data_IF_367324495228
#
_entry.id   IF_367324495228
#
_cell.length_a   1.000
_cell.length_b   1.000
_cell.length_c   1.000
_cell.angle_alpha   90.00
_cell.angle_beta   90.00
_cell.angle_gamma   90.00
#
_symmetry.space_group_name_H-M   'P 1'
#
loop_
_entity.id
_entity.type
_entity.pdbx_description
1 polymer ?
#
# COMPACT_ATOMS: atom_id res chain seq x y z
N UNK A 1 2.73 6.14 -15.96
CA UNK A 1 1.77 5.83 -14.71
C UNK A 1 0.58 6.60 -14.79
N UNK A 2 0.68 8.25 -14.47
CA UNK A 2 -0.43 9.11 -14.23
C UNK A 2 -1.01 9.54 -15.48
N UNK A 3 -0.77 9.31 -16.57
CA UNK A 3 -1.37 9.60 -18.42
C UNK A 3 -1.65 8.40 -18.63
N UNK A 4 -1.28 7.35 -18.20
CA UNK A 4 -1.58 5.34 -18.59
C UNK A 4 -3.22 5.58 -18.05
N UNK A 5 -3.15 5.60 -16.89
CA UNK A 5 -4.37 5.68 -15.94
C UNK A 5 -5.48 6.52 -16.37
N UNK A 6 -5.37 7.83 -16.59
CA UNK A 6 -6.17 8.43 -16.81
C UNK A 6 -6.73 8.28 -18.38
N UNK A 7 -5.85 7.94 -19.33
CA UNK A 7 -5.93 7.73 -20.51
C UNK A 7 -7.08 6.33 -21.10
N UNK A 8 -6.43 5.03 -20.21
CA UNK A 8 -7.06 4.21 -20.16
C UNK A 8 -8.53 4.10 -19.70
N UNK A 9 -8.93 4.59 -18.28
CA UNK A 9 -10.60 5.02 -18.20
C UNK A 9 -11.04 5.98 -19.02
N UNK A 10 -10.33 6.77 -19.52
CA UNK A 10 -11.37 7.68 -20.61
C UNK A 10 -11.68 6.30 -21.99
N UNK A 11 -10.60 5.80 -22.58
CA UNK A 11 -10.86 4.72 -23.52
C UNK A 11 -12.07 3.60 -22.98
N UNK A 12 -11.52 3.41 -21.80
CA UNK A 12 -12.43 2.08 -21.56
C UNK A 12 -13.82 2.61 -20.83
N UNK A 13 -14.33 3.62 -20.49
CA UNK A 13 -15.81 4.48 -20.22
C UNK A 13 -15.96 4.98 -21.51
N UNK A 14 -15.74 5.02 -22.38
CA UNK A 14 -16.51 6.37 -23.91
C UNK A 14 -16.79 4.67 -24.55
N UNK A 15 -17.80 4.91 -25.09
CA UNK A 15 -18.93 3.91 -26.08
C UNK A 15 -18.03 4.27 -26.98
N UNK A 16 -18.32 3.07 -27.94
CA UNK A 16 -17.58 2.87 -29.40
C UNK A 16 -17.73 4.03 -30.34
N UNK A 17 -18.51 4.54 -30.29
CA UNK A 17 -18.65 6.26 -31.23
C UNK A 17 -18.63 7.31 -30.38
N UNK A 18 -17.72 7.27 -29.52
CA UNK A 18 -17.40 8.44 -28.34
C UNK A 18 -16.03 8.82 -28.74
N UNK A 19 -16.07 10.20 -28.27
CA UNK A 19 -14.40 10.81 -28.54
C UNK A 19 -13.86 11.01 -27.30
N UNK A 20 -12.18 10.88 -27.17
CA UNK A 20 -11.51 10.95 -26.00
C UNK A 20 -10.43 12.37 -26.75
N UNK A 21 -10.14 13.56 -26.09
CA UNK A 21 -9.33 14.61 -26.40
C UNK A 21 -8.17 14.60 -25.18
N UNK A 22 -7.03 14.97 -25.91
CA UNK A 22 -6.13 15.30 -24.94
C UNK A 22 -5.33 16.34 -25.15
N UNK A 23 -5.47 17.41 -24.57
CA UNK A 23 -4.89 18.61 -24.58
C UNK A 23 -3.93 18.88 -23.35
N UNK A 24 -2.30 18.82 -24.08
CA UNK A 24 -1.17 19.55 -23.32
C UNK A 24 -1.39 21.10 -23.41
N UNK A 25 -1.26 21.94 -22.38
CA UNK A 25 -1.01 23.23 -22.35
C UNK A 25 -0.13 23.56 -21.10
N UNK A 26 0.97 24.33 -21.64
CA UNK A 26 2.08 25.42 -20.71
C UNK A 26 1.77 26.81 -20.61
N UNK A 27 1.78 27.32 -18.96
CA UNK A 27 2.26 28.84 -18.72
C UNK A 27 3.36 28.90 -17.96
N UNK A 28 3.89 30.36 -17.81
CA UNK A 28 4.62 30.41 -17.06
C UNK A 28 5.42 29.56 -15.67
N UNK A 29 4.65 29.39 -15.05
CA UNK A 29 4.58 28.71 -13.70
C UNK A 29 4.09 27.35 -13.60
N UNK A 30 3.40 26.41 -14.55
CA UNK A 30 3.04 25.57 -14.91
C UNK A 30 2.99 24.70 -16.19
N UNK A 31 2.74 23.12 -15.91
CA UNK A 31 2.26 22.55 -17.56
C UNK A 31 1.12 21.87 -17.09
N UNK A 32 0.35 21.82 -18.09
CA UNK A 32 -0.66 20.98 -17.70
C UNK A 32 -1.51 19.59 -18.42
N UNK A 33 -1.83 19.02 -18.22
CA UNK A 33 -2.62 18.05 -19.53
C UNK A 33 -3.65 17.60 -19.08
N UNK A 34 -5.10 17.88 -19.90
CA UNK A 34 -6.78 17.64 -19.78
C UNK A 34 -6.65 16.57 -20.54
N UNK A 35 -7.40 15.33 -20.31
CA UNK A 35 -8.52 14.38 -20.50
C UNK A 35 -9.41 14.64 -20.74
N UNK A 36 -9.89 15.12 -21.86
CA UNK A 36 -11.74 14.68 -21.58
C UNK A 36 -12.43 13.76 -23.12
N UNK A 37 -13.45 13.19 -22.00
CA UNK A 37 -14.30 11.97 -22.69
C UNK A 37 -15.75 12.55 -22.89
N UNK A 38 -15.94 11.48 -23.93
CA UNK A 38 -17.65 11.92 -23.93
C UNK A 38 -18.04 10.64 -23.52
N UNK A 39 -17.44 10.08 -22.63
CA UNK A 39 -18.32 8.37 -21.70
C UNK A 39 -19.70 8.75 -20.91
N UNK A 40 -19.59 7.52 -20.03
CA UNK A 40 -20.98 7.63 -18.96
C UNK A 40 -20.65 8.42 -18.05
N UNK A 41 -19.86 9.20 -18.34
CA UNK A 41 -19.49 10.73 -16.79
C UNK A 41 -19.61 9.69 -15.55
N UNK A 42 -19.79 10.50 -14.68
CA UNK A 42 -19.91 10.33 -13.01
C UNK A 42 -20.77 11.29 -12.47
N UNK A 43 -21.80 10.99 -12.01
CA UNK A 43 -22.39 11.37 -10.53
C UNK A 43 -22.11 12.30 -9.94
N UNK A 44 -22.46 13.70 -9.76
CA UNK A 44 -22.31 14.92 -9.06
C UNK A 44 -21.73 13.78 -7.22
N UNK A 45 -22.88 13.38 -7.08
CA UNK A 45 -22.62 12.95 -5.19
C UNK A 45 -21.60 12.10 -5.17
N UNK A 46 -20.75 11.43 -6.64
CA UNK A 46 -19.83 10.26 -6.18
C UNK A 46 -18.46 10.65 -6.62
N UNK A 47 -18.20 12.20 -7.50
CA UNK A 47 -17.01 12.48 -7.93
C UNK A 47 -16.02 13.24 -6.58
N UNK A 48 -16.36 13.22 -6.09
CA UNK A 48 -15.62 13.68 -4.81
C UNK A 48 -14.72 11.82 -4.10
N UNK A 49 -15.48 10.93 -4.00
CA UNK A 49 -15.08 9.72 -3.57
C UNK A 49 -14.37 8.97 -4.43
N UNK A 50 -14.45 9.59 -5.43
CA UNK A 50 -13.61 8.51 -7.16
C UNK A 50 -12.16 8.85 -6.51
N UNK A 51 -11.38 9.45 -5.44
CA UNK A 51 -10.27 9.37 -5.60
C UNK A 51 -9.78 8.55 -4.19
N UNK A 52 -10.74 8.44 -3.61
CA UNK A 52 -10.79 7.10 -2.43
C UNK A 52 -10.78 5.63 -2.80
N UNK A 53 -9.76 5.03 -2.51
CA UNK A 53 -9.60 3.65 -2.40
C UNK A 53 -10.57 2.67 -2.86
N UNK A 54 -10.56 1.68 -3.84
CA UNK A 54 -11.59 1.05 -4.22
C UNK A 54 -12.88 1.36 -4.46
N UNK A 55 -13.06 2.89 -4.97
CA UNK A 55 -14.39 2.81 -5.55
C UNK A 55 -14.45 3.46 -6.40
N UNK A 56 -15.72 2.87 -6.90
CA UNK A 56 -16.68 2.69 -8.38
C UNK A 56 -17.77 3.28 -8.73
N UNK A 57 -17.77 4.44 -9.25
CA UNK A 57 -18.78 4.83 -9.52
C UNK A 57 -20.04 4.04 -9.81
N UNK A 58 -20.95 3.83 -9.46
CA UNK A 58 -22.58 3.43 -9.69
C UNK A 58 -22.84 2.87 -11.06
N UNK A 59 -22.99 4.05 -11.83
CA UNK A 59 -23.18 3.73 -13.63
C UNK A 59 -21.78 2.63 -13.95
N UNK A 60 -20.50 3.18 -13.64
CA UNK A 60 -19.43 2.02 -13.41
C UNK A 60 -19.53 0.71 -13.25
N UNK A 61 -20.44 0.44 -12.02
CA UNK A 61 -20.34 -0.72 -12.06
C UNK A 61 -21.64 -1.60 -12.59
N UNK A 62 -22.00 -0.81 -13.09
CA UNK A 62 -23.45 -1.69 -14.23
C UNK A 62 -22.79 -1.58 -15.63
N UNK A 63 -21.68 -1.52 -15.86
CA UNK A 63 -21.23 -1.43 -16.91
C UNK A 63 -20.24 -2.48 -17.52
N UNK A 64 -20.22 -3.54 -18.21
CA UNK A 64 -19.63 -4.59 -18.40
C UNK A 64 -18.13 -4.09 -18.33
N UNK A 65 -17.45 -3.44 -18.07
CA UNK A 65 -16.16 -2.59 -18.08
C UNK A 65 -15.60 -3.01 -16.63
N UNK A 66 -14.48 -4.26 -16.86
CA UNK A 66 -13.93 -4.58 -16.00
C UNK A 66 -12.84 -3.31 -14.99
N UNK A 67 -12.52 -3.11 -13.78
CA UNK A 67 -11.69 -1.83 -13.00
C UNK A 67 -11.31 -2.05 -11.50
N UNK A 68 -10.44 -2.17 -10.97
CA UNK A 68 -10.51 -2.11 -9.71
C UNK A 68 -10.62 -1.00 -8.76
N UNK A 69 -11.10 -0.27 -9.07
CA UNK A 69 -11.55 1.24 -8.38
C UNK A 69 -9.92 1.99 -8.04
N UNK A 70 -8.91 1.52 -8.01
CA UNK A 70 -7.20 2.10 -7.64
C UNK A 70 -6.83 2.91 -8.39
N UNK A 71 -6.64 3.18 -9.53
CA UNK A 71 -6.37 4.15 -10.64
C UNK A 71 -6.67 5.36 -10.61
N UNK A 72 -7.48 5.96 -10.02
CA UNK A 72 -7.58 7.18 -10.18
C UNK A 72 -7.14 7.44 -8.49
N UNK A 73 -6.95 7.06 -7.58
CA UNK A 73 -6.51 6.99 -6.16
C UNK A 73 -5.23 7.31 -6.48
N UNK A 74 -4.02 6.10 -7.38
CA UNK A 74 -2.85 6.31 -7.29
C UNK A 74 -2.34 7.11 -8.51
N UNK A 75 -3.67 8.33 -9.29
CA UNK A 75 -3.73 9.24 -10.26
C UNK A 75 -3.20 10.32 -8.80
N UNK A 76 -4.24 10.44 -7.90
CA UNK A 76 -4.43 11.60 -6.75
C UNK A 76 -3.06 11.49 -6.57
N UNK A 77 -2.63 10.49 -5.69
CA UNK A 77 -1.39 10.40 -4.92
C UNK A 77 0.06 10.37 -5.44
N UNK A 78 -0.02 10.27 -6.79
CA UNK A 78 1.05 10.63 -7.53
C UNK A 78 1.31 11.89 -7.77
N UNK A 79 0.16 12.76 -8.35
CA UNK A 79 0.10 14.04 -8.52
C UNK A 79 0.87 14.63 -7.70
N UNK A 80 0.08 14.64 -6.17
CA UNK A 80 0.43 15.27 -4.77
C UNK A 80 1.88 15.59 -4.86
N UNK A 81 2.67 13.72 -4.92
CA UNK A 81 4.03 13.41 -4.54
C UNK A 81 4.94 14.73 -5.33
N UNK A 82 4.18 15.01 -7.10
CA UNK A 82 4.66 15.76 -7.82
C UNK A 82 4.45 17.52 -7.20
N UNK A 83 3.99 17.77 -6.25
CA UNK A 83 3.41 18.97 -5.74
C UNK A 83 2.20 19.36 -6.92
N UNK A 84 1.95 18.70 -7.64
CA UNK A 84 0.74 18.33 -8.72
C UNK A 84 -0.73 19.33 -8.13
N UNK A 85 -1.67 19.59 -8.96
CA UNK A 85 -3.11 19.81 -8.63
C UNK A 85 -3.89 18.77 -9.45
N UNK A 86 -5.19 18.14 -9.21
CA UNK A 86 -5.98 17.12 -9.95
C UNK A 86 -7.02 17.59 -9.62
N UNK A 87 -7.97 18.34 -11.38
CA UNK A 87 -9.18 18.68 -11.25
C UNK A 87 -9.78 17.82 -12.15
N UNK A 88 -11.30 17.66 -11.23
CA UNK A 88 -12.45 16.68 -11.74
C UNK A 88 -13.46 17.55 -12.15
N UNK A 89 -13.98 17.48 -13.53
CA UNK A 89 -15.65 17.72 -13.70
C UNK A 89 -15.94 16.83 -14.47
N UNK A 90 -17.35 15.94 -14.43
CA UNK A 90 -18.03 15.55 -15.47
C UNK A 90 -19.66 15.44 -14.56
N UNK A 91 -19.80 15.40 -15.88
CA UNK A 91 -21.69 15.29 -15.89
C UNK A 91 -21.96 13.98 -16.33
N UNK A 92 -22.74 13.15 -15.79
CA UNK A 92 -23.31 12.01 -16.00
C UNK A 92 -24.34 11.45 -17.38
N UNK A 93 -23.71 10.59 -18.05
CA UNK A 93 -23.96 10.63 -19.56
C UNK A 93 -23.49 11.47 -20.49
N UNK A 94 -22.57 12.82 -20.01
CA UNK A 94 -22.67 13.39 -21.08
C UNK A 94 -20.57 13.43 -21.04
N UNK A 95 -19.79 12.48 -19.91
CA UNK A 95 -18.68 12.35 -20.43
C UNK A 95 -17.74 13.09 -19.05
N UNK A 96 -16.48 12.53 -19.02
CA UNK A 96 -15.61 13.65 -17.82
C UNK A 96 -14.73 14.56 -18.29
N UNK A 97 -13.92 15.42 -17.65
CA UNK A 97 -12.82 16.08 -18.15
C UNK A 97 -11.99 15.77 -16.44
N UNK A 98 -10.77 15.50 -16.47
CA UNK A 98 -9.70 15.34 -15.73
C UNK A 98 -8.83 16.25 -16.00
N UNK A 99 -8.22 17.47 -15.85
CA UNK A 99 -7.32 18.52 -15.56
C UNK A 99 -5.84 18.18 -14.91
N UNK A 100 -4.48 17.61 -15.11
CA UNK A 100 -3.93 17.75 -13.98
C UNK A 100 -2.70 18.65 -14.54
N UNK A 101 -2.22 19.08 -13.41
CA UNK A 101 -0.79 20.36 -13.22
C UNK A 101 -0.08 20.49 -12.73
N UNK A 102 1.15 20.62 -12.96
CA UNK A 102 2.44 20.36 -12.26
C UNK A 102 3.30 21.59 -12.96
N UNK A 103 3.74 22.21 -11.45
CA UNK A 103 4.83 22.99 -11.06
C UNK A 103 5.81 23.05 -12.10
N UNK A 104 6.67 24.18 -12.56
CA UNK A 104 7.97 24.20 -13.47
C UNK A 104 8.69 24.84 -12.50
N UNK A 105 8.28 25.00 -11.06
CA UNK A 105 10.13 25.35 -10.22
C UNK A 105 10.54 24.48 -10.02
N UNK A 106 11.85 23.92 -9.91
CA UNK A 106 12.56 23.03 -9.61
C UNK A 106 12.52 23.40 -7.87
N UNK A 107 13.05 24.49 -7.50
CA UNK A 107 13.09 25.27 -5.97
C UNK A 107 12.06 24.25 -5.20
N UNK A 108 11.12 23.69 -5.76
CA UNK A 108 10.07 23.17 -4.91
C UNK A 108 10.28 21.75 -4.48
N UNK A 109 11.40 20.84 -5.23
CA UNK A 109 11.58 19.85 -5.05
C UNK A 109 13.37 19.90 -4.34
N UNK A 110 13.26 18.99 -3.79
CA UNK A 110 14.80 18.70 -3.24
C UNK A 110 15.39 18.33 -4.18
N UNK A 111 16.71 18.65 -3.75
CA UNK A 111 18.12 18.66 -5.27
C UNK A 111 18.01 17.07 -5.13
N UNK A 112 18.39 16.23 -4.17
CA UNK A 112 17.60 14.74 -4.51
C UNK A 112 17.33 14.37 -4.98
N UNK A 113 16.23 14.51 -5.77
CA UNK A 113 14.97 14.23 -5.94
C UNK A 113 15.39 14.91 -7.64
N UNK A 114 16.01 15.87 -8.42
CA UNK A 114 16.24 16.20 -9.26
C UNK A 114 16.91 15.52 -10.35
N UNK A 115 16.65 14.26 -11.31
CA UNK A 115 16.86 13.53 -12.21
C UNK A 115 18.06 14.66 -12.68
N UNK A 116 19.54 14.39 -13.39
CA UNK A 116 20.58 14.63 -14.04
C UNK A 116 19.80 14.12 -15.81
N UNK A 117 20.24 15.22 -16.28
CA UNK A 117 19.65 15.23 -17.56
C UNK A 117 20.44 13.84 -18.30
N UNK A 118 20.46 12.65 -18.40
CA UNK A 118 21.17 11.86 -19.28
C UNK A 118 21.14 12.11 -20.44
N UNK A 119 21.98 12.21 -21.38
CA UNK A 119 21.77 12.09 -22.95
C UNK A 119 21.69 10.90 -23.52
N UNK A 120 20.51 10.46 -23.64
CA UNK A 120 20.25 9.45 -24.90
C UNK A 120 18.81 9.81 -25.05
N UNK A 121 18.74 9.69 -26.39
CA UNK A 121 18.11 10.18 -27.54
C UNK A 121 18.28 8.62 -28.40
N UNK A 122 17.99 7.46 -27.81
CA UNK A 122 17.32 6.37 -28.48
C UNK A 122 15.96 5.78 -28.98
N UNK A 123 15.66 5.59 -30.02
CA UNK A 123 14.53 4.80 -30.21
C UNK A 123 13.40 3.70 -29.52
N UNK A 124 12.31 4.58 -29.63
CA UNK A 124 11.21 3.54 -28.43
C UNK A 124 10.78 2.53 -29.72
N UNK A 125 11.53 1.28 -29.05
CA UNK A 125 10.72 -0.12 -29.34
C UNK A 125 10.32 -0.70 -28.18
N UNK A 126 9.27 -0.65 -27.88
CA UNK A 126 7.89 -1.10 -27.14
C UNK A 126 8.47 -2.28 -26.30
N UNK A 127 8.96 -1.52 -24.22
CA UNK A 127 8.85 -2.61 -23.52
C UNK A 127 8.76 -1.53 -22.29
N UNK A 128 7.96 -1.45 -21.12
CA UNK A 128 7.56 -1.23 -20.16
C UNK A 128 8.46 -0.85 -19.22
N UNK A 129 9.60 0.08 -19.31
CA UNK A 129 10.47 0.33 -18.44
C UNK A 129 10.31 1.33 -17.35
N UNK A 130 9.68 1.21 -15.91
CA UNK A 130 9.91 2.01 -15.01
C UNK A 130 11.21 2.16 -14.85
N UNK A 131 11.92 3.37 -13.98
CA UNK A 131 12.82 3.93 -13.49
C UNK A 131 13.74 3.05 -13.40
N UNK A 132 14.62 2.12 -13.10
CA UNK A 132 15.50 1.51 -12.45
C UNK A 132 15.89 1.80 -11.33
N UNK A 133 16.24 3.00 -10.96
CA UNK A 133 16.47 3.47 -9.69
C UNK A 133 16.06 3.36 -8.64
N UNK A 134 14.85 3.42 -9.22
CA UNK A 134 13.57 2.98 -7.27
C UNK A 134 13.94 1.77 -7.20
N UNK A 135 13.71 1.16 -7.96
CA UNK A 135 13.62 -0.55 -8.18
C UNK A 135 15.49 -1.03 -7.28
N UNK A 136 16.25 -0.33 -7.63
CA UNK A 136 17.59 -0.58 -7.40
C UNK A 136 18.30 -0.37 -5.73
N UNK A 137 17.82 0.90 -5.23
CA UNK A 137 17.97 0.87 -4.10
C UNK A 137 16.86 0.03 -2.74
N UNK A 138 16.02 0.23 -3.96
CA UNK A 138 14.93 -1.37 -2.73
C UNK A 138 15.63 -2.69 -2.80
N UNK A 139 15.82 -3.55 -3.99
CA UNK A 139 16.72 -4.78 -4.26
C UNK A 139 17.90 -4.54 -3.85
N UNK A 140 18.63 -3.60 -3.20
CA UNK A 140 20.16 -3.90 -2.76
C UNK A 140 19.82 -4.49 -1.24
N UNK A 141 18.96 -4.24 -0.97
CA UNK A 141 18.75 -4.83 1.05
C UNK A 141 18.09 -6.14 0.90
N UNK A 142 16.97 -6.43 0.01
CA UNK A 142 16.48 -7.77 -0.34
C UNK A 142 16.65 -8.60 -0.72
N UNK A 143 17.17 -9.59 -0.96
CA UNK A 143 17.33 -10.49 -1.62
C UNK A 143 15.67 -11.07 -2.08
N UNK A 144 15.72 -10.80 -3.43
CA UNK A 144 14.34 -11.39 -3.73
C UNK A 144 13.62 -12.67 -3.45
N UNK A 145 14.85 -13.36 -2.92
CA UNK A 145 15.16 -14.86 -3.33
C UNK A 145 14.27 -15.19 -1.41
N UNK A 146 14.18 -14.00 -0.69
CA UNK A 146 13.82 -14.79 0.19
C UNK A 146 11.92 -13.91 1.29
N UNK A 147 11.32 -13.41 -0.07
CA UNK A 147 10.13 -13.47 0.69
C UNK A 147 9.13 -14.84 0.63
N UNK A 148 8.78 -14.76 1.35
CA UNK A 148 7.58 -16.34 1.49
C UNK A 148 6.12 -16.10 1.39
N UNK A 149 5.72 -16.92 0.32
CA UNK A 149 4.86 -16.98 -0.65
C UNK A 149 4.13 -18.21 0.20
N UNK A 150 2.62 -18.36 0.74
CA UNK A 150 1.64 -19.26 1.02
C UNK A 150 0.75 -19.32 -0.11
N UNK A 151 0.94 -20.32 -1.10
CA UNK A 151 -0.38 -20.75 -1.75
C UNK A 151 -1.16 -21.72 -1.16
N UNK A 152 -2.37 -21.28 -1.23
CA UNK A 152 -4.09 -22.13 -0.74
C UNK A 152 -4.77 -22.69 -2.15
N UNK A 153 -4.67 -23.93 -2.68
CA UNK A 153 -5.24 -24.48 -3.57
C UNK A 153 -5.82 -25.88 -3.25
N UNK A 154 -6.72 -26.23 -3.70
CA UNK A 154 -7.37 -27.40 -3.60
C UNK A 154 -7.20 -28.16 -5.13
N UNK A 155 -7.03 -27.91 -6.29
CA UNK A 155 -6.37 -28.32 -7.29
C UNK A 155 -5.01 -28.41 -7.32
N UNK A 156 -4.56 -29.63 -7.78
CA UNK A 156 -3.61 -30.07 -7.06
C UNK A 156 -2.38 -29.49 -8.92
N UNK A 157 -2.95 -29.54 -9.81
CA UNK A 157 -2.54 -29.20 -10.99
C UNK A 157 -2.32 -27.61 -11.12
N UNK A 158 -2.93 -26.66 -10.51
CA UNK A 158 -3.05 -25.11 -10.31
C UNK A 158 -2.33 -24.98 -9.30
N UNK A 159 -2.06 -25.93 -8.17
CA UNK A 159 -1.26 -25.46 -6.99
C UNK A 159 0.28 -25.49 -7.17
N UNK A 160 0.77 -26.51 -8.34
CA UNK A 160 1.66 -26.86 -8.42
C UNK A 160 2.32 -25.93 -9.73
N UNK A 161 1.26 -25.76 -10.96
CA UNK A 161 2.02 -24.59 -11.75
C UNK A 161 2.09 -23.40 -11.03
N UNK A 162 1.23 -22.80 -10.58
CA UNK A 162 1.25 -21.96 -9.37
C UNK A 162 3.05 -21.83 -8.34
N UNK A 163 3.03 -22.62 -7.66
CA UNK A 163 4.35 -23.07 -6.86
C UNK A 163 5.36 -23.00 -7.67
N UNK A 164 5.32 -23.62 -9.03
CA UNK A 164 6.84 -23.77 -9.75
C UNK A 164 6.84 -22.03 -10.35
N UNK A 165 5.72 -21.46 -10.86
CA UNK A 165 5.91 -20.78 -11.67
C UNK A 165 6.50 -19.06 -10.62
N UNK A 166 5.70 -19.07 -9.29
CA UNK A 166 6.07 -18.36 -8.46
C UNK A 166 7.75 -18.39 -7.81
N UNK A 167 8.20 -19.63 -7.86
CA UNK A 167 9.17 -20.73 -6.67
C UNK A 167 10.29 -19.81 -7.52
N UNK A 168 10.60 -19.25 -9.11
CA UNK A 168 11.40 -18.30 -9.58
C UNK A 168 11.65 -16.87 -9.02
N UNK A 169 11.11 -16.21 -8.19
CA UNK A 169 10.97 -15.31 -7.99
C UNK A 169 11.29 -15.24 -6.06
N UNK A 170 10.10 -16.07 -5.77
CA UNK A 170 10.04 -16.59 -4.11
C UNK A 170 10.06 -17.33 -3.65
N UNK A 171 10.40 -17.73 -2.03
CA UNK A 171 10.36 -18.99 -1.46
C UNK A 171 8.81 -18.99 -1.52
N UNK A 172 8.51 -20.64 -2.02
CA UNK A 172 6.76 -20.54 -1.87
C UNK A 172 6.85 -22.18 -1.13
N UNK A 173 5.52 -22.45 -0.34
CA UNK A 173 4.84 -23.22 0.43
C UNK A 173 3.50 -23.15 0.19
N UNK A 174 3.05 -24.45 0.00
CA UNK A 174 1.85 -24.69 -0.43
C UNK A 174 0.86 -25.77 0.53
N UNK A 175 -0.33 -26.07 0.42
CA UNK A 175 -1.38 -26.46 0.84
C UNK A 175 -2.72 -26.44 -0.03
N UNK A 176 -3.58 -27.25 0.62
CA UNK A 176 -4.41 -27.70 -0.25
C UNK A 176 -5.94 -27.42 -0.32
N UNK A 177 -5.76 -26.51 1.19
CA UNK A 177 -7.40 -26.31 1.97
C UNK A 177 -6.99 -24.64 3.30
N UNK A 178 -7.95 -24.04 3.41
CA UNK A 178 -7.74 -22.85 4.59
C UNK A 178 -7.38 -23.22 5.89
N UNK A 179 -7.59 -24.93 5.99
CA UNK A 179 -7.10 -25.22 7.56
C UNK A 179 -5.84 -25.37 7.83
N UNK A 180 -5.41 -26.07 6.63
CA UNK A 180 -4.10 -26.66 6.42
C UNK A 180 -3.61 -25.38 6.71
N UNK A 181 -3.57 -23.95 5.86
CA UNK A 181 -2.99 -22.58 5.69
C UNK A 181 -2.70 -22.67 7.33
N UNK A 182 -3.93 -22.00 8.06
CA UNK A 182 -3.73 -21.48 9.35
C UNK A 182 -2.75 -22.52 10.00
N UNK A 183 -2.56 -23.87 9.93
CA UNK A 183 -1.55 -24.70 10.67
C UNK A 183 -0.39 -24.05 10.72
N UNK A 184 -0.22 -24.04 9.04
CA UNK A 184 1.48 -23.24 8.65
C UNK A 184 1.25 -21.55 8.87
N UNK A 185 0.74 -21.31 8.72
CA UNK A 185 0.71 -19.54 8.97
C UNK A 185 2.10 -19.11 10.03
N UNK A 186 1.49 -19.59 11.06
CA UNK A 186 2.39 -19.42 12.54
C UNK A 186 4.00 -20.01 12.05
N UNK A 187 4.37 -20.71 11.33
CA UNK A 187 5.56 -21.55 11.64
C UNK A 187 6.01 -20.56 10.34
N UNK A 188 5.75 -20.86 9.50
CA UNK A 188 6.19 -20.68 8.05
C UNK A 188 6.30 -18.96 7.75
N UNK A 189 5.38 -18.09 8.60
CA UNK A 189 5.61 -16.85 8.54
C UNK A 189 5.44 -16.03 7.11
N UNK A 190 4.17 -16.40 6.31
CA UNK A 190 4.57 -15.69 4.56
C UNK A 190 4.09 -13.84 4.43
N UNK A 191 4.84 -13.78 3.89
CA UNK A 191 5.20 -12.38 3.41
C UNK A 191 3.42 -12.17 3.14
N UNK A 192 3.34 -13.52 2.35
CA UNK A 192 1.52 -12.76 1.32
C UNK A 192 1.53 -14.66 1.19
N UNK A 193 0.32 -14.14 1.15
CA UNK A 193 -0.87 -15.48 1.36
C UNK A 193 -1.94 -15.30 -0.11
N UNK A 194 -2.08 -16.61 -1.21
CA UNK A 194 -2.91 -16.46 -2.32
C UNK A 194 -3.48 -17.83 -2.57
N UNK A 195 -5.17 -17.66 -2.03
CA UNK A 195 -5.76 -18.40 -1.72
C UNK A 195 -7.31 -18.65 -2.82
N UNK A 196 -7.91 -19.41 -3.81
CA UNK A 196 -8.56 -19.74 -3.95
C UNK A 196 -9.68 -19.61 -3.00
N UNK A 197 -10.75 -19.13 -3.32
CA UNK A 197 -12.17 -19.16 -2.64
C UNK A 197 -12.76 -20.55 -2.03
N UNK A 198 -13.08 -21.28 -3.36
CA UNK A 198 -13.42 -23.01 -3.09
C UNK A 198 -13.14 -23.66 -3.03
N UNK A 199 -12.84 -24.14 -1.63
CA UNK A 199 -12.02 -25.42 -1.29
C UNK A 199 -12.73 -26.03 0.10
N UNK A 200 -12.39 -27.17 -0.03
CA UNK A 200 -13.15 -28.27 0.79
C UNK A 200 -12.24 -27.83 2.51
N UNK A 201 -13.14 -28.02 3.11
CA UNK A 201 -13.10 -28.06 5.12
C UNK A 201 -12.94 -26.52 5.33
N UNK A 202 -12.18 -25.84 4.63
CA UNK A 202 -12.06 -24.20 4.94
C UNK A 202 -11.75 -23.29 3.69
N UNK A 203 -13.05 -22.83 3.26
CA UNK A 203 -12.81 -21.41 2.51
C UNK A 203 -11.67 -20.59 2.41
N UNK A 204 -11.23 -19.98 1.16
CA UNK A 204 -10.88 -18.70 1.06
C UNK A 204 -10.86 -17.74 1.52
N UNK A 205 -12.27 -16.97 1.43
CA UNK A 205 -12.56 -15.72 2.66
C UNK A 205 -12.72 -16.23 3.80
N UNK A 206 -12.90 -17.10 4.38
CA UNK A 206 -12.72 -17.50 5.79
C UNK A 206 -11.82 -17.88 6.48
N UNK A 207 -10.74 -18.39 5.57
CA UNK A 207 -9.24 -18.15 5.93
C UNK A 207 -9.01 -16.74 5.45
N UNK A 208 -8.90 -15.85 4.71
CA UNK A 208 -8.89 -14.58 4.99
C UNK A 208 -9.56 -14.13 6.10
N UNK A 209 -10.73 -14.26 6.07
CA UNK A 209 -11.46 -13.45 7.51
C UNK A 209 -10.41 -13.79 8.39
N UNK A 210 -9.95 -14.87 8.94
CA UNK A 210 -9.08 -15.75 9.85
C UNK A 210 -7.95 -14.60 10.13
N UNK A 211 -7.45 -14.34 9.37
CA UNK A 211 -6.21 -13.99 8.65
C UNK A 211 -5.95 -12.13 9.12
N UNK A 212 -7.23 -11.28 8.69
CA UNK A 212 -7.05 -10.65 8.68
C UNK A 212 -7.55 -9.90 10.41
N UNK A 213 -8.31 -10.73 11.35
CA UNK A 213 -8.81 -10.65 12.59
C UNK A 213 -8.04 -10.94 13.41
N UNK A 214 -6.93 -11.67 13.18
CA UNK A 214 -5.93 -12.37 13.91
C UNK A 214 -5.21 -10.86 14.22
N UNK A 215 -4.70 -10.19 15.17
CA UNK A 215 -3.52 -9.59 15.56
C UNK A 215 -2.12 -9.56 14.91
N UNK A 216 -1.89 -10.95 15.39
CA UNK A 216 -0.52 -11.56 14.90
C UNK A 216 -0.06 -11.49 13.41
N UNK A 217 -1.55 -11.66 12.77
CA UNK A 217 -1.29 -12.09 10.72
C UNK A 217 -2.10 -10.98 9.84
N UNK A 218 -3.07 -9.63 10.69
CA UNK A 218 -3.59 -8.93 10.12
C UNK A 218 -2.62 -8.12 9.27
N UNK A 219 -1.55 -7.97 9.49
CA UNK A 219 -0.65 -7.51 8.23
C UNK A 219 -0.05 -8.38 6.77
N UNK A 220 -0.48 -9.71 7.21
CA UNK A 220 -0.59 -10.57 5.72
C UNK A 220 -1.99 -9.71 4.51
N UNK A 221 -0.59 -9.32 3.49
CA UNK A 221 -1.29 -9.88 2.41
C UNK A 221 -2.74 -10.26 1.88
N UNK A 222 -3.64 -10.69 1.40
CA UNK A 222 -4.40 -11.40 0.89
C UNK A 222 -4.66 -11.46 0.02
N UNK A 223 -4.78 -12.44 -1.80
CA UNK A 223 -5.07 -12.52 -2.56
C UNK A 223 -6.27 -13.74 -2.89
N UNK A 224 -7.31 -13.10 -3.09
CA UNK A 224 -7.83 -14.17 -3.64
C UNK A 224 -8.42 -14.64 -4.86
N UNK A 225 -8.57 -15.89 -5.04
CA UNK A 225 -8.47 -16.26 -6.25
C UNK A 225 -10.25 -16.84 -6.49
N UNK A 226 -10.92 -16.48 -7.69
CA UNK A 226 -11.90 -16.40 -7.74
C UNK A 226 -12.51 -16.82 -8.95
N UNK A 227 -13.84 -17.85 -9.06
CA UNK A 227 -14.14 -18.27 -10.50
C UNK A 227 -15.23 -17.31 -10.22
N UNK A 228 -15.61 -16.27 -11.22
CA UNK A 228 -16.51 -15.27 -11.34
C UNK A 228 -17.65 -15.56 -12.08
N UNK A 229 -18.68 -16.31 -11.23
CA UNK A 229 -20.21 -16.47 -11.48
C UNK A 229 -21.68 -15.78 -10.41
N UNK A 230 -20.91 -15.27 -9.84
CA UNK A 230 -21.92 -14.05 -8.96
C UNK A 230 -22.01 -13.34 -8.32
N UNK A 231 -22.21 -11.93 -8.38
CA UNK A 231 -21.88 -10.39 -8.16
C UNK A 231 -22.31 -10.18 -6.43
N UNK A 232 -22.64 -11.54 -6.18
CA UNK A 232 -22.56 -11.91 -4.58
C UNK A 232 -21.78 -12.08 -4.12
N UNK A 233 -21.14 -13.16 -4.48
CA UNK A 233 -19.87 -13.27 -4.03
C UNK A 233 -18.79 -12.31 -4.23
N UNK A 234 -18.50 -11.64 -5.08
CA UNK A 234 -17.71 -10.02 -5.09
C UNK A 234 -18.11 -9.45 -4.00
N UNK A 235 -19.13 -9.00 -3.64
CA UNK A 235 -19.65 -8.05 -3.05
C UNK A 235 -19.21 -8.50 -1.43
N UNK A 236 -19.94 -9.69 -0.78
CA UNK A 236 -19.46 -10.56 -0.02
C UNK A 236 -17.98 -10.20 0.48
N UNK A 237 -17.34 -10.61 -0.64
CA UNK A 237 -15.76 -10.79 -0.57
C UNK A 237 -15.26 -9.78 -0.27
N UNK A 238 -15.64 -8.70 -0.73
CA UNK A 238 -15.38 -6.85 -0.42
C UNK A 238 -15.24 -6.27 0.89
N UNK A 239 -16.07 -7.24 1.62
CA UNK A 239 -16.21 -6.99 3.28
C UNK A 239 -15.34 -7.51 4.50
N UNK A 240 -14.85 -8.75 3.41
CA UNK A 240 -14.06 -9.60 4.18
C UNK A 240 -12.33 -9.11 4.01
N UNK A 241 -12.19 -7.65 3.62
CA UNK A 241 -10.96 -7.23 3.83
C UNK A 241 -9.74 -7.49 3.41
N UNK A 242 -9.97 -8.79 2.23
CA UNK A 242 -8.76 -8.63 1.65
C UNK A 242 -8.18 -7.66 0.75
N UNK A 243 -6.54 -7.86 0.16
CA UNK A 243 -6.20 -6.85 -0.41
C UNK A 243 -6.37 -6.58 -1.64
N UNK A 244 -6.85 -8.05 -2.44
CA UNK A 244 -6.73 -8.25 -3.94
C UNK A 244 -7.69 -9.26 -4.42
N UNK A 245 -8.36 -9.14 -5.66
CA UNK A 245 -9.36 -10.39 -6.08
C UNK A 245 -8.64 -10.44 -7.26
N UNK A 246 -8.57 -11.86 -7.46
CA UNK A 246 -8.08 -12.19 -9.25
C UNK A 246 -8.66 -13.23 -9.69
N UNK A 247 -9.31 -13.19 -10.86
CA UNK A 247 -10.86 -13.69 -11.75
C UNK A 247 -10.14 -14.78 -12.00
N UNK A 248 -10.62 -15.99 -12.29
CA UNK A 248 -10.05 -16.94 -12.87
C UNK A 248 -10.93 -17.40 -14.04
N UNK A 249 -10.47 -17.30 -15.14
CA UNK A 249 -9.06 -18.00 -15.68
C UNK A 249 -8.15 -16.22 -15.50
N UNK A 250 -6.85 -16.52 -15.13
CA UNK A 250 -6.41 -15.43 -15.32
C UNK A 250 -4.82 -15.54 -15.60
N UNK A 251 -4.40 -14.26 -16.13
CA UNK A 251 -2.98 -14.23 -16.81
C UNK A 251 -1.43 -14.39 -15.77
N UNK A 252 -0.88 -15.42 -15.72
CA UNK A 252 -0.18 -15.00 -15.00
C UNK A 252 1.26 -14.09 -14.72
N UNK A 253 0.92 -13.10 -15.64
CA UNK A 253 1.85 -12.01 -15.75
C UNK A 253 1.01 -10.94 -14.91
N UNK A 254 -0.59 -11.22 -14.54
CA UNK A 254 -1.15 -9.86 -14.09
C UNK A 254 -0.98 -10.54 -12.46
N UNK A 255 -0.91 -11.77 -12.21
CA UNK A 255 -0.66 -12.45 -10.84
C UNK A 255 0.61 -12.03 -10.40
N UNK A 256 2.17 -12.32 -11.03
CA UNK A 256 3.51 -11.89 -10.45
C UNK A 256 3.24 -10.60 -10.34
N UNK A 257 2.43 -9.64 -11.50
CA UNK A 257 2.64 -8.45 -10.93
C UNK A 257 1.83 -7.65 -9.68
N UNK A 258 0.60 -8.31 -9.82
CA UNK A 258 -0.18 -7.65 -8.13
C UNK A 258 0.75 -8.35 -6.86
N UNK A 259 1.50 -9.75 -6.96
CA UNK A 259 2.37 -9.71 -6.03
C UNK A 259 3.44 -9.09 -5.44
N UNK A 260 4.06 -8.99 -6.60
CA UNK A 260 4.83 -7.41 -6.30
C UNK A 260 4.52 -6.15 -5.89
N UNK A 261 3.86 -5.93 -6.75
CA UNK A 261 3.22 -4.65 -6.12
C UNK A 261 2.54 -4.40 -4.87
N UNK A 262 1.69 -5.77 -4.29
CA UNK A 262 1.92 -5.70 -2.58
C UNK A 262 2.95 -6.27 -2.11
N UNK A 263 3.92 -6.51 -1.93
CA UNK A 263 4.88 -6.80 -1.46
C UNK A 263 5.92 -5.58 -1.67
N UNK A 264 5.88 -4.68 -2.59
CA UNK A 264 6.78 -2.90 -2.66
C UNK A 264 5.82 -2.25 -1.69
N UNK A 265 4.50 -2.40 -2.01
CA UNK A 265 4.13 -1.55 -0.96
C UNK A 265 3.44 -1.60 0.23
N UNK A 266 3.75 -3.06 0.99
CA UNK A 266 4.52 -3.24 2.19
C UNK A 266 5.74 -2.69 2.88
N UNK A 267 6.97 -2.79 1.65
CA UNK A 267 7.84 -2.73 2.22
C UNK A 267 7.94 -0.95 2.24
N UNK A 268 7.12 -0.10 1.74
CA UNK A 268 7.48 1.01 1.86
C UNK A 268 6.49 1.34 2.86
N UNK A 269 5.57 0.93 3.33
CA UNK A 269 4.07 1.59 4.54
C UNK A 269 5.05 1.23 6.09
N UNK A 270 6.81 -0.22 6.16
CA UNK A 270 7.55 -0.31 6.88
C UNK A 270 8.26 0.72 7.11
N UNK A 271 9.30 1.00 5.96
CA UNK A 271 10.00 2.48 6.04
C UNK A 271 9.06 3.55 6.88
N UNK A 272 7.85 3.67 6.07
CA UNK A 272 7.33 5.17 6.28
C UNK A 272 7.14 4.76 8.08
N UNK A 273 6.99 4.07 8.74
CA UNK A 273 6.70 3.55 10.08
C UNK A 273 7.74 3.32 11.14
N UNK A 274 9.08 3.07 10.11
CA UNK A 274 10.34 2.85 10.95
C UNK A 274 10.95 3.82 10.18
N UNK A 275 11.00 5.60 9.98
CA UNK A 275 11.85 6.40 9.38
C UNK A 275 11.85 7.60 10.66
N UNK A 276 12.92 8.05 10.43
CA UNK A 276 12.98 9.26 11.28
C UNK A 276 12.32 10.61 10.51
N UNK A 277 11.75 10.69 9.62
CA UNK A 277 11.10 11.59 8.85
C UNK A 277 10.13 12.61 9.63
N UNK A 278 10.78 13.57 9.66
CA UNK A 278 10.65 14.73 10.83
C UNK A 278 9.35 15.76 10.62
N UNK A 279 8.85 15.41 8.88
CA UNK A 279 7.77 16.36 8.86
C UNK A 279 6.44 16.15 8.96
N UNK A 280 6.36 15.05 9.88
CA UNK A 280 4.87 15.07 10.75
C UNK A 280 4.27 16.37 11.81
N UNK A 281 4.42 17.35 10.82
CA UNK A 281 3.44 18.16 11.42
C UNK A 281 1.81 18.60 11.24
N UNK A 282 1.85 17.63 9.96
CA UNK A 282 0.51 17.16 9.71
C UNK A 282 -0.33 16.08 10.97
N UNK A 283 -1.23 16.27 11.93
CA UNK A 283 -2.02 15.60 12.79
C UNK A 283 -3.55 15.34 11.93
N UNK A 284 -3.19 15.12 10.75
CA UNK A 284 -4.08 14.98 9.94
C UNK A 284 -4.80 13.15 10.03
N UNK A 285 -5.46 13.05 10.47
CA UNK A 285 -6.45 11.91 10.85
C UNK A 285 -6.25 11.48 9.49
N UNK A 286 -5.15 10.51 8.87
CA UNK A 286 -5.34 9.87 7.73
C UNK A 286 -6.43 8.77 7.57
N UNK A 287 -7.86 9.08 7.40
CA UNK A 287 -8.83 8.52 7.23
C UNK A 287 -8.28 6.67 6.52
N UNK A 288 -8.75 5.76 7.34
CA UNK A 288 -7.93 4.65 7.29
C UNK A 288 -8.51 4.23 5.67
N UNK A 289 -7.40 3.70 5.12
CA UNK A 289 -7.44 2.99 4.18
C UNK A 289 -7.52 1.34 4.73
N UNK A 290 -8.75 1.03 4.52
CA UNK A 290 -8.89 -0.44 5.08
C UNK A 290 -9.29 -1.09 6.01
N UNK A 291 -9.99 -2.26 6.23
CA UNK A 291 -10.19 -2.74 7.62
C UNK A 291 -9.38 -3.32 8.80
N UNK A 292 -8.19 -3.97 7.43
CA UNK A 292 -6.92 -4.82 7.79
C UNK A 292 -6.41 -3.55 8.59
N UNK A 293 -5.73 -2.11 7.85
CA UNK A 293 -5.18 -1.38 8.06
C UNK A 293 -5.94 -0.91 9.39
N UNK A 294 -6.81 -1.16 9.62
CA UNK A 294 -7.70 -0.45 11.14
C UNK A 294 -6.75 -1.04 12.26
N UNK A 295 -6.91 -2.42 12.15
CA UNK A 295 -5.91 -3.43 13.58
C UNK A 295 -5.01 -2.86 13.47
N UNK A 296 -3.73 -2.42 12.34
CA UNK A 296 -2.31 -2.84 12.47
C UNK A 296 -2.15 -0.82 12.48
N UNK A 297 -2.86 -0.07 12.30
CA UNK A 297 -2.96 1.38 12.58
C UNK A 297 -3.04 1.61 14.23
N UNK A 298 -4.05 1.17 14.45
CA UNK A 298 -4.70 1.28 15.98
C UNK A 298 -3.11 0.21 16.67
N UNK A 299 -2.62 -0.83 16.43
CA UNK A 299 -1.72 -1.39 17.40
C UNK A 299 -0.44 -0.52 17.31
N UNK A 300 0.09 -0.16 16.14
CA UNK A 300 1.10 0.91 15.57
C UNK A 300 0.66 2.28 16.61
N UNK A 301 -0.66 2.78 16.82
CA UNK A 301 -0.79 4.29 17.36
C UNK A 301 -1.09 4.01 18.78
N UNK A 302 -1.02 3.04 20.04
CA UNK A 302 -1.17 2.28 21.14
C UNK A 302 0.17 2.02 21.49
N UNK A 303 1.23 1.41 20.54
CA UNK A 303 2.85 1.09 20.96
C UNK A 303 2.91 2.27 21.26
N UNK A 304 2.82 3.70 19.77
CA UNK A 304 3.43 4.37 20.24
C UNK A 304 2.84 5.56 21.29
N UNK A 305 1.51 5.56 21.74
CA UNK A 305 0.84 6.18 23.04
C UNK A 305 1.97 5.83 24.32
N UNK A 306 1.41 4.42 24.41
CA UNK A 306 2.34 3.82 25.73
C UNK A 306 3.85 4.15 25.74
N UNK A 307 4.73 3.99 24.74
CA UNK A 307 5.47 4.78 24.70
C UNK A 307 5.96 6.45 24.85
N UNK A 308 4.80 7.19 24.32
CA UNK A 308 4.70 8.23 24.54
C UNK A 308 4.33 8.70 26.44
N UNK A 309 3.72 8.69 26.49
CA UNK A 309 3.10 8.22 28.16
C UNK A 309 3.83 7.99 28.89
N UNK A 310 4.99 6.98 28.77
CA UNK A 310 6.29 6.67 29.36
C UNK A 310 7.58 6.87 28.86
N UNK A 311 7.77 7.82 28.64
CA UNK A 311 8.84 8.61 26.92
C UNK A 311 9.99 8.67 28.58
N UNK A 312 9.64 9.46 29.30
CA UNK A 312 10.87 10.24 30.71
C UNK A 312 11.03 8.96 31.53
N UNK A 313 10.62 7.60 31.70
CA UNK A 313 11.05 6.55 31.76
C UNK A 313 12.17 5.96 31.47
N UNK A 314 13.50 5.77 32.19
CA UNK A 314 14.62 5.09 31.78
C UNK A 314 13.91 3.67 32.12
N UNK A 315 13.16 3.15 32.99
CA UNK A 315 12.77 1.63 33.08
C UNK A 315 12.10 1.22 31.85
N UNK A 316 11.46 2.25 31.03
CA UNK A 316 10.62 1.47 29.91
C UNK A 316 11.07 0.41 29.07
N UNK A 317 11.01 -1.13 29.62
CA UNK A 317 11.98 -2.12 28.60
C UNK A 317 10.40 -2.31 27.48
N UNK A 318 11.09 -3.72 26.43
CA UNK A 318 10.13 -4.20 25.68
C UNK A 318 9.35 -4.81 26.37
N UNK A 319 9.93 -5.30 28.12
CA UNK A 319 8.84 -6.47 28.19
C UNK A 319 7.73 -5.75 29.36
N UNK A 320 7.80 -4.45 29.77
CA UNK A 320 6.79 -3.37 29.98
C UNK A 320 6.04 -2.63 28.87
N UNK A 321 6.41 -2.63 27.86
CA UNK A 321 5.52 -2.49 26.96
C UNK A 321 4.98 -3.59 26.47
N UNK A 322 5.42 -4.65 26.32
CA UNK A 322 4.66 -6.19 26.22
C UNK A 322 3.56 -6.54 27.14
N UNK A 323 3.31 -5.78 28.13
CA UNK A 323 2.75 -6.66 29.23
C UNK A 323 1.87 -5.38 29.22
N UNK A 324 1.90 -3.67 28.59
CA UNK A 324 0.88 -2.63 28.47
C UNK A 324 -0.08 -3.08 27.31
N UNK A 325 0.52 -4.05 26.14
CA UNK A 325 -0.08 -3.70 25.13
C UNK A 325 -0.88 -5.52 25.56
N UNK A 326 -0.72 -6.21 26.45
CA UNK A 326 -1.56 -7.19 26.61
C UNK A 326 -0.86 -8.47 25.55
N UNK A 327 0.57 -8.31 25.00
CA UNK A 327 0.42 -9.98 24.40
C UNK A 327 2.08 -10.35 25.00
N UNK A 328 2.13 -11.61 24.37
CA UNK A 328 3.47 -11.97 24.36
C UNK A 328 4.70 -11.40 24.08
N UNK A 329 5.97 -11.46 24.39
CA UNK A 329 7.44 -10.63 23.82
C UNK A 329 7.53 -11.12 22.22
N UNK A 330 6.78 -12.55 21.93
CA UNK A 330 7.35 -13.39 20.81
C UNK A 330 6.24 -12.44 19.92
N UNK A 331 5.35 -12.57 19.89
CA UNK A 331 3.91 -11.89 19.18
C UNK A 331 4.10 -10.30 18.97
N UNK A 332 4.31 -9.61 19.92
CA UNK A 332 4.61 -8.68 20.15
C UNK A 332 5.66 -8.09 18.73
N UNK A 333 7.19 -8.61 19.35
CA UNK A 333 8.31 -8.70 18.19
C UNK A 333 7.61 -9.11 16.83
N UNK A 334 7.12 -9.95 16.66
CA UNK A 334 7.06 -10.37 15.11
C UNK A 334 6.12 -9.40 14.73
N UNK A 335 5.11 -8.63 15.08
CA UNK A 335 4.18 -8.16 15.11
C UNK A 335 4.91 -6.42 14.62
N UNK A 336 5.24 -6.14 15.50
CA UNK A 336 5.97 -5.11 15.12
C UNK A 336 7.30 -4.54 14.03
N UNK A 337 7.64 -5.81 14.40
CA UNK A 337 9.13 -5.36 13.22
C UNK A 337 8.49 -5.82 11.74
N UNK A 338 7.20 -6.74 11.59
CA UNK A 338 6.59 -6.75 10.17
C UNK A 338 5.44 -5.68 9.76
N UNK A 339 5.50 -4.75 10.78
CA UNK A 339 4.95 -3.59 10.45
C UNK A 339 6.14 -2.34 10.46
N UNK A 340 7.08 -2.61 11.17
CA UNK A 340 7.84 -1.27 11.81
C UNK A 340 9.50 -1.31 10.57
N UNK A 341 9.68 -2.73 10.52
CA UNK A 341 11.57 -3.35 10.35
C UNK A 341 11.87 -2.85 11.55
N UNK A 342 11.70 -3.02 12.43
CA UNK A 342 12.68 -2.39 13.55
C UNK A 342 12.18 -3.43 14.88
N UNK A 343 13.52 -3.55 15.74
CA UNK A 343 13.40 -4.44 16.80
C UNK A 343 12.42 -3.55 17.58
N UNK A 344 11.93 -3.93 18.83
CA UNK A 344 11.49 -3.04 19.56
C UNK A 344 11.81 -2.20 20.58
N UNK A 345 13.23 -2.85 21.05
CA UNK A 345 13.88 -1.88 21.67
C UNK A 345 14.52 -0.64 20.61
N UNK A 346 14.54 -0.88 19.32
CA UNK A 346 15.27 0.14 18.32
C UNK A 346 13.83 1.10 17.97
N UNK A 347 12.52 0.53 18.14
CA UNK A 347 11.63 1.88 17.81
C UNK A 347 11.22 2.38 19.03
N UNK A 348 11.37 1.56 20.48
CA UNK A 348 11.46 2.75 21.96
C UNK A 348 12.66 3.83 21.52
N UNK A 349 13.88 3.44 21.29
CA UNK A 349 15.06 4.78 21.25
C UNK A 349 14.80 5.74 20.15
N UNK A 350 13.94 5.57 18.78
CA UNK A 350 13.64 6.13 17.72
C UNK A 350 12.52 6.76 18.20
N UNK A 351 11.47 6.88 19.03
CA UNK A 351 10.52 7.63 19.61
C UNK A 351 11.10 8.68 20.18
N UNK A 352 11.95 7.91 21.46
CA UNK A 352 12.86 9.08 22.04
C UNK A 352 13.47 9.83 21.94
N UNK A 353 14.30 9.77 20.74
CA UNK A 353 14.98 10.69 19.76
C UNK A 353 14.19 11.58 18.84
N UNK A 354 13.43 11.14 18.58
CA UNK A 354 11.87 11.77 17.83
C UNK A 354 11.77 13.17 18.60
N UNK A 355 11.59 12.78 20.19
CA UNK A 355 10.71 13.61 20.93
C UNK A 355 12.05 14.72 21.66
N UNK A 356 13.07 14.19 21.26
CA UNK A 356 15.15 14.70 21.84
C UNK A 356 14.59 15.86 20.73
N UNK A 357 14.75 15.25 19.44
CA UNK A 357 14.94 16.60 18.52
C UNK A 357 13.80 17.69 18.50
N UNK A 358 12.58 17.05 18.64
CA UNK A 358 11.18 18.32 19.19
C UNK A 358 11.93 19.42 20.32
N UNK A 359 12.28 18.57 21.49
CA UNK A 359 13.09 19.75 22.29
C UNK A 359 13.76 20.48 22.24
N UNK A 360 15.23 19.76 21.26
CA UNK A 360 16.07 20.54 21.22
C UNK A 360 16.03 21.94 20.08
N UNK A 361 14.90 21.44 19.11
CA UNK A 361 14.58 23.08 18.45
C UNK A 361 13.89 23.93 19.26
N UNK A 362 12.86 23.38 19.73
CA UNK A 362 12.27 24.28 20.94
C UNK A 362 13.75 25.21 21.70
N UNK A 363 14.74 24.62 21.98
CA UNK A 363 15.98 25.06 22.27
C UNK A 363 15.57 25.99 23.93
N UNK A 364 14.71 25.54 24.67
CA UNK A 364 14.20 26.01 26.16
C UNK A 364 15.32 25.33 27.22
N UNK A 365 15.58 24.05 26.64
CA UNK A 365 16.02 23.20 27.70
C UNK A 365 17.60 22.76 27.57
N UNK A 366 18.61 22.22 28.13
CA UNK A 366 19.78 21.91 27.96
C UNK A 366 19.91 20.30 27.62
N UNK A 367 20.87 19.78 27.08
CA UNK A 367 21.01 18.36 26.64
C UNK A 367 20.83 17.65 27.85
N UNK A 368 21.37 17.87 29.19
CA UNK A 368 20.96 17.03 30.39
C UNK A 368 19.66 16.93 30.55
N UNK A 369 18.85 17.96 30.16
CA UNK A 369 17.16 18.10 31.19
C UNK A 369 16.39 17.42 29.78
N UNK A 370 16.84 17.29 28.80
CA UNK A 370 15.86 16.47 27.06
C UNK A 370 16.33 14.83 27.37
N UNK A 371 17.63 14.82 27.63
CA UNK A 371 18.00 13.67 28.47
C UNK A 371 16.86 12.55 29.01
N UNK A 372 16.89 13.01 29.99
CA UNK A 372 16.03 13.02 31.40
C UNK A 372 14.62 13.09 31.26
N UNK A 373 14.17 14.01 30.38
CA UNK A 373 12.99 14.11 29.65
C UNK A 373 12.34 13.21 28.86
N UNK A 374 13.54 12.37 28.07
CA UNK A 374 13.25 11.48 27.11
C UNK A 374 13.81 10.43 27.32
N UNK A 375 14.03 9.79 28.63
CA UNK A 375 13.94 8.75 29.40
C UNK A 375 15.59 8.11 28.96
N UNK A 376 16.64 8.60 28.46
CA UNK A 376 18.13 8.37 28.33
C UNK A 376 18.76 8.48 29.56
N UNK A 377 19.42 7.66 29.83
CA UNK A 377 19.91 7.24 31.40
C UNK A 377 21.44 8.22 31.29
N UNK A 378 21.95 8.81 29.96
CA UNK A 378 23.46 9.18 29.68
C UNK A 378 22.68 10.25 28.50
N UNK A 379 23.46 11.37 28.80
CA UNK A 379 23.35 12.63 27.75
C UNK A 379 24.29 12.17 26.74
N UNK A 380 25.29 11.30 26.45
CA UNK A 380 26.73 11.25 25.83
C UNK A 380 26.13 10.42 24.61
N UNK A 381 24.57 9.54 24.68
CA UNK A 381 24.05 8.43 23.28
C UNK A 381 23.23 9.17 22.68
#
# INVERSE_FOLDING_TARGET
>A
SILKNIISNALKYTPENGNVQIFVSENNDSWSVEVKDTGIGIPASEQKKLFKLHFRGSNAINSKVTGSGIGLMLVWKLVRLHKGKINLSSVENQGSVIKISFPKDSKRFHKAHLATPSKRRQEITSTTNVPASIYENVHKEQNPNHQRILIVEDNDELRNYLSQTLAEEYTVQNCCNGKEALTIIPEYKPELVISDIMMPEMRGDELCDAIKNNIETSHIPVILLTALNNEKDILSGLQIGADEYIVKPFNIGILKATVSNLLINRALLRSKYGSLDMDDEDDHEDECINCSQDIDWKFIANVRKNIEDNIDNPALTVDVLCNLMGMSRTSFYNKLRALTDQAPGDYIRLIRLKRSVKLLKEGTHSITEIAEMTGFSDAKY
#
